data_IF_581671887825
#
_entry.id   IF_581671887825
#
_cell.length_a   1.000
_cell.length_b   1.000
_cell.length_c   1.000
_cell.angle_alpha   90.00
_cell.angle_beta   90.00
_cell.angle_gamma   90.00
#
_symmetry.space_group_name_H-M   'P 1'
#
loop_
_entity.id
_entity.type
_entity.pdbx_description
1 polymer ?
#
# COMPACT_ATOMS: atom_id res chain seq x y z
N UNK A 1 -5.72 -5.59 -13.46
CA UNK A 1 -7.73 -6.48 -13.54
C UNK A 1 -8.39 -5.12 -12.74
N UNK A 2 -9.33 -4.72 -12.65
CA UNK A 2 -9.98 -3.81 -11.90
C UNK A 2 -10.44 -4.33 -10.09
N UNK A 3 -10.56 -3.77 -8.96
CA UNK A 3 -10.42 -4.23 -7.37
C UNK A 3 -11.54 -5.14 -7.66
N UNK A 4 -12.66 -4.22 -8.18
CA UNK A 4 -13.79 -4.91 -8.12
C UNK A 4 -14.00 -6.37 -8.95
N UNK A 5 -13.39 -6.53 -9.42
CA UNK A 5 -12.57 -8.55 -9.90
C UNK A 5 -12.17 -9.20 -9.46
N UNK A 6 -11.89 -8.55 -8.09
CA UNK A 6 -11.32 -9.28 -7.33
C UNK A 6 -11.95 -10.71 -7.02
N UNK A 7 -11.51 -11.85 -7.04
CA UNK A 7 -12.50 -12.82 -5.56
C UNK A 7 -11.53 -14.38 -5.20
N UNK A 8 -12.00 -14.94 -4.28
CA UNK A 8 -11.20 -15.75 -3.66
C UNK A 8 -10.69 -16.39 -4.51
N UNK A 9 -10.77 -16.97 -5.86
CA UNK A 9 -10.00 -17.46 -6.71
C UNK A 9 -8.55 -17.17 -7.11
N UNK A 10 -8.26 -15.66 -7.07
CA UNK A 10 -7.19 -14.79 -7.29
C UNK A 10 -6.45 -15.08 -5.72
N UNK A 11 -6.72 -15.28 -4.54
CA UNK A 11 -6.03 -15.93 -3.55
C UNK A 11 -5.87 -17.53 -3.43
N UNK A 12 -6.60 -18.21 -4.09
CA UNK A 12 -5.82 -19.73 -4.11
C UNK A 12 -5.21 -20.29 -4.95
N UNK A 13 -5.00 -19.00 -5.92
CA UNK A 13 -4.04 -19.60 -7.20
C UNK A 13 -2.08 -19.18 -6.85
N UNK A 14 -1.94 -19.08 -5.96
CA UNK A 14 -0.61 -19.37 -5.60
C UNK A 14 0.27 -20.75 -5.50
N UNK A 15 -0.59 -21.50 -6.20
CA UNK A 15 -0.10 -22.89 -7.08
C UNK A 15 0.48 -23.19 -8.39
N UNK A 16 -0.22 -21.53 -9.20
CA UNK A 16 0.26 -21.28 -10.17
C UNK A 16 0.84 -20.34 -10.96
N UNK A 17 2.06 -20.07 -10.10
CA UNK A 17 2.60 -19.02 -10.27
C UNK A 17 2.82 -17.71 -11.43
N UNK A 18 1.39 -17.46 -11.47
CA UNK A 18 0.70 -16.65 -12.35
C UNK A 18 0.38 -15.37 -11.21
N UNK A 19 1.48 -14.11 -11.72
CA UNK A 19 1.21 -12.80 -11.49
C UNK A 19 -0.21 -12.41 -11.34
N UNK A 20 -0.95 -12.00 -10.05
CA UNK A 20 -2.03 -11.33 -10.28
C UNK A 20 -1.92 -9.90 -9.82
N UNK A 21 -2.12 -9.02 -10.61
CA UNK A 21 -2.14 -7.38 -10.60
C UNK A 21 -3.78 -6.95 -10.85
N UNK A 22 -3.83 -5.86 -10.09
CA UNK A 22 -4.71 -4.83 -10.15
C UNK A 22 -4.66 -3.36 -10.44
N UNK A 23 -5.26 -2.69 -11.14
CA UNK A 23 -5.11 -1.57 -11.83
C UNK A 23 -5.57 -0.49 -10.15
N UNK A 24 -4.69 0.13 -10.28
CA UNK A 24 -4.61 1.56 -8.61
C UNK A 24 -3.75 2.30 -9.16
N UNK A 25 -4.27 4.01 -9.04
CA UNK A 25 -3.26 4.92 -9.48
C UNK A 25 -2.70 5.07 -10.38
N UNK A 26 -3.59 4.52 -11.89
CA UNK A 26 -3.19 4.62 -13.07
C UNK A 26 -2.36 2.91 -13.18
N UNK A 27 -1.40 2.76 -11.95
CA UNK A 27 -0.65 1.74 -12.34
C UNK A 27 -1.11 0.19 -12.44
N UNK A 28 -0.07 -1.16 -12.39
CA UNK A 28 -0.08 -2.52 -12.67
C UNK A 28 0.51 -2.96 -10.95
N UNK A 29 -0.24 -3.14 -10.27
CA UNK A 29 -0.51 -3.30 -8.65
C UNK A 29 -0.35 -4.58 -8.61
N UNK A 30 1.10 -5.34 -7.85
CA UNK A 30 0.66 -6.88 -7.63
C UNK A 30 -0.18 -7.01 -6.47
N UNK A 31 -1.08 -8.00 -6.55
CA UNK A 31 -2.19 -8.18 -5.37
C UNK A 31 -1.55 -9.19 -4.32
N UNK A 32 -0.78 -10.22 -4.60
CA UNK A 32 0.00 -11.10 -3.85
C UNK A 32 1.05 -11.38 -3.92
N UNK A 33 2.10 -10.82 -2.96
CA UNK A 33 3.29 -11.29 -2.62
C UNK A 33 3.38 -12.24 -1.48
N UNK A 34 2.75 -11.43 -0.16
CA UNK A 34 3.03 -11.93 1.15
C UNK A 34 1.40 -11.97 1.76
N UNK A 35 1.29 -13.04 2.07
CA UNK A 35 0.12 -13.33 2.89
C UNK A 35 -0.29 -13.82 4.05
N UNK A 36 0.08 -13.23 4.81
CA UNK A 36 0.59 -13.13 6.13
C UNK A 36 -1.11 -13.97 7.08
N UNK A 37 -0.80 -15.24 7.30
CA UNK A 37 -1.94 -15.64 8.77
C UNK A 37 -0.81 -15.85 9.70
N UNK A 38 -1.48 -14.83 10.52
CA UNK A 38 -0.81 -15.47 12.10
C UNK A 38 -1.75 -16.33 12.69
N UNK A 39 -2.90 -16.66 11.97
CA UNK A 39 -3.83 -18.08 12.95
C UNK A 39 -3.27 -19.17 12.15
N UNK A 40 -3.71 -20.65 12.54
CA UNK A 40 -4.35 -22.16 11.59
C UNK A 40 -5.15 -21.93 10.89
N UNK A 41 -5.87 -21.19 10.84
CA UNK A 41 -7.22 -20.57 9.66
C UNK A 41 -6.41 -19.88 8.65
N UNK A 42 -6.53 -20.19 7.56
CA UNK A 42 -5.82 -19.58 6.14
C UNK A 42 -6.92 -19.33 5.14
N UNK A 43 -8.42 -19.17 5.78
CA UNK A 43 -9.21 -18.91 5.20
C UNK A 43 -9.38 -17.37 4.79
N UNK A 44 -8.87 -16.85 3.71
CA UNK A 44 -9.43 -15.32 3.44
C UNK A 44 -11.03 -14.91 3.13
N UNK A 45 -12.21 -15.95 2.60
CA UNK A 45 -13.00 -15.70 1.93
C UNK A 45 -13.83 -14.96 2.90
N UNK A 46 -13.51 -15.07 4.13
CA UNK A 46 -15.01 -13.90 4.95
C UNK A 46 -14.53 -12.80 4.59
N UNK A 47 -13.29 -12.11 4.34
CA UNK A 47 -12.58 -10.59 4.39
C UNK A 47 -13.02 -10.31 2.59
N UNK A 48 -12.91 -10.63 1.93
CA UNK A 48 -12.77 -10.69 0.27
C UNK A 48 -13.63 -9.11 0.27
N UNK A 49 -14.91 -8.96 0.86
CA UNK A 49 -15.81 -7.38 0.75
C UNK A 49 -15.33 -6.60 0.91
N UNK A 50 -14.30 -6.55 2.37
CA UNK A 50 -14.05 -5.69 3.44
C UNK A 50 -12.57 -5.32 2.38
N UNK A 51 -11.46 -6.07 2.26
CA UNK A 51 -10.45 -5.81 1.50
C UNK A 51 -10.94 -5.50 0.09
N UNK A 52 -11.37 -5.94 -0.49
CA UNK A 52 -12.19 -4.70 -1.83
C UNK A 52 -12.31 -3.03 -1.70
N UNK A 53 -13.35 -3.42 -0.21
CA UNK A 53 -13.87 -1.59 0.17
C UNK A 53 -12.45 -1.23 0.60
N UNK A 54 -11.81 -1.54 1.35
CA UNK A 54 -10.55 -1.08 1.80
C UNK A 54 -9.42 0.10 0.93
N UNK A 55 -9.43 -1.37 -0.24
CA UNK A 55 -8.86 -0.89 -1.67
C UNK A 55 -8.78 -0.09 -2.64
N UNK A 56 -10.48 -0.16 -2.98
CA UNK A 56 -11.50 0.76 -3.77
C UNK A 56 -11.14 1.93 -2.84
N UNK A 57 -11.51 2.08 -1.36
CA UNK A 57 -11.05 3.56 -0.60
C UNK A 57 -9.99 3.87 -1.02
N UNK A 58 -8.77 3.47 -0.67
CA UNK A 58 -7.29 3.86 -0.98
C UNK A 58 -6.79 4.41 -2.28
N UNK A 59 -7.67 3.51 -3.68
CA UNK A 59 -7.69 4.33 -5.13
C UNK A 59 -8.17 5.66 -5.15
N UNK A 60 -9.55 5.29 -4.38
CA UNK A 60 -9.96 7.18 -4.70
C UNK A 60 -9.47 8.36 -3.41
N UNK A 61 -9.06 7.58 -2.39
CA UNK A 61 -8.20 8.64 -1.78
C UNK A 61 -7.25 8.97 -1.82
N UNK A 62 -6.62 8.48 -3.38
CA UNK A 62 -4.95 9.17 -3.66
C UNK A 62 -4.19 10.42 -2.71
N UNK A 63 -5.44 11.74 -3.19
CA UNK A 63 -4.94 13.01 -2.78
C UNK A 63 -4.58 13.14 -1.06
N UNK A 64 -5.56 12.46 -0.10
CA UNK A 64 -5.43 12.18 0.91
C UNK A 64 -4.49 11.76 1.39
N UNK A 65 -4.23 10.19 1.02
CA UNK A 65 -2.97 9.47 1.08
C UNK A 65 -1.71 10.00 0.96
N UNK A 66 -1.59 10.66 -0.41
CA UNK A 66 -0.56 11.55 -0.95
C UNK A 66 0.23 13.05 0.52
N UNK A 67 -1.21 13.24 0.62
CA UNK A 67 -0.84 14.56 2.16
C UNK A 67 -0.75 13.70 3.35
N UNK A 68 -1.41 12.76 3.82
CA UNK A 68 -0.76 12.19 4.82
C UNK A 68 1.00 11.93 5.01
N UNK A 69 1.41 11.20 4.07
CA UNK A 69 2.85 11.22 3.62
C UNK A 69 3.30 11.96 4.46
N UNK A 70 3.13 13.83 3.34
CA UNK A 70 3.37 15.30 3.85
C UNK A 70 3.77 15.27 5.29
N UNK A 71 1.99 15.03 6.00
CA UNK A 71 1.93 15.21 7.53
C UNK A 71 2.86 14.38 8.66
N UNK A 72 2.84 13.24 7.89
CA UNK A 72 3.69 12.38 8.62
C UNK A 72 5.53 12.94 8.66
N UNK A 73 5.90 13.55 7.48
CA UNK A 73 7.11 14.34 7.68
C UNK A 73 7.99 13.28 6.60
N UNK A 74 7.69 12.99 5.97
CA UNK A 74 8.84 11.69 4.89
C UNK A 74 9.28 13.44 3.79
N UNK A 75 8.36 13.98 3.53
CA UNK A 75 9.41 15.56 3.20
C UNK A 75 10.63 15.70 3.57
N UNK A 76 10.38 16.22 5.11
CA UNK A 76 11.43 16.35 5.68
C UNK A 76 12.58 15.28 6.15
N UNK A 77 12.11 13.97 6.01
CA UNK A 77 12.89 13.01 6.13
C UNK A 77 13.82 12.78 4.41
N UNK A 78 13.44 13.03 3.54
CA UNK A 78 14.10 13.47 2.07
C UNK A 78 14.76 14.50 2.29
N UNK A 79 14.66 15.68 2.71
CA UNK A 79 15.20 16.86 2.65
C UNK A 79 16.88 16.38 3.55
N UNK A 80 16.85 15.83 4.64
CA UNK A 80 17.71 15.99 5.23
C UNK A 80 18.38 14.75 4.73
N UNK A 81 18.19 13.71 4.10
CA UNK A 81 19.02 12.76 3.20
C UNK A 81 19.94 13.32 2.40
N UNK A 82 18.88 14.22 1.55
CA UNK A 82 20.02 14.90 0.50
C UNK A 82 20.90 15.92 0.67
N UNK A 83 20.67 16.44 1.90
CA UNK A 83 21.59 17.49 2.69
C UNK A 83 22.68 16.57 3.02
N UNK A 84 22.52 15.74 3.32
CA UNK A 84 23.55 14.31 4.05
C UNK A 84 24.41 14.23 3.35
N UNK A 85 23.93 13.90 2.08
CA UNK A 85 24.66 13.59 1.09
C UNK A 85 25.06 14.30 -0.15
N UNK A 86 24.96 16.04 0.15
CA UNK A 86 25.12 16.67 -1.19
C UNK A 86 24.57 17.15 -2.42
N UNK A 87 23.87 16.10 -2.12
CA UNK A 87 23.03 16.15 -3.81
C UNK A 87 21.52 16.92 -3.58
N UNK A 88 21.50 17.86 -4.60
CA UNK A 88 20.60 18.83 -5.24
C UNK A 88 19.19 17.89 -5.85
N UNK A 89 18.51 17.50 -5.11
CA UNK A 89 17.00 17.24 -5.68
C UNK A 89 16.21 18.43 -5.40
N UNK A 90 15.32 18.13 -6.66
CA UNK A 90 13.88 18.94 -6.70
C UNK A 90 12.98 18.33 -5.67
N UNK A 91 12.79 19.19 -4.37
CA UNK A 91 12.27 18.88 -3.45
C UNK A 91 10.69 19.59 -3.57
N UNK A 92 10.81 20.19 -4.20
CA UNK A 92 9.29 21.01 -4.53
C UNK A 92 8.31 19.92 -3.85
N UNK A 93 6.94 20.35 -2.80
CA UNK A 93 6.26 19.30 -1.96
C UNK A 93 5.34 18.64 -3.67
N UNK A 94 5.00 19.19 -4.50
CA UNK A 94 4.32 18.65 -5.74
C UNK A 94 4.90 17.62 -6.29
N UNK A 95 6.59 17.51 -6.80
CA UNK A 95 7.46 16.75 -7.40
C UNK A 95 7.16 15.90 -6.32
N UNK A 96 7.66 15.61 -5.29
CA UNK A 96 7.97 14.56 -3.46
C UNK A 96 6.37 13.77 -3.77
N UNK A 97 5.36 14.68 -3.94
CA UNK A 97 4.16 13.90 -4.29
C UNK A 97 3.68 12.79 -5.33
N UNK A 98 4.21 13.66 -6.41
CA UNK A 98 3.63 13.17 -7.39
C UNK A 98 4.70 11.68 -8.02
N UNK A 99 5.55 11.60 -7.28
CA UNK A 99 6.85 10.83 -7.17
C UNK A 99 6.74 9.00 -6.78
N UNK A 100 5.66 8.99 -6.06
CA UNK A 100 5.06 8.26 -5.07
C UNK A 100 4.15 7.04 -5.85
N UNK A 101 4.40 6.07 -5.98
CA UNK A 101 2.86 4.57 -6.99
C UNK A 101 3.39 3.76 -6.34
N UNK A 102 1.80 3.39 -6.06
CA UNK A 102 2.13 1.46 -5.64
C UNK A 102 2.20 0.61 -6.30
N UNK A 103 2.96 -0.54 -6.00
CA UNK A 103 3.44 -1.34 -6.87
C UNK A 103 3.06 -3.47 -6.64
N UNK A 104 2.91 -3.02 -4.86
CA UNK A 104 2.34 -3.82 -4.14
C UNK A 104 1.31 -4.26 -3.11
N UNK A 105 0.66 -4.95 -2.96
CA UNK A 105 -0.49 -5.25 -1.84
C UNK A 105 -0.26 -6.23 -1.32
N UNK A 106 -0.14 -6.31 0.28
CA UNK A 106 -0.10 -7.22 1.19
C UNK A 106 -1.04 -7.35 1.94
N UNK A 107 -1.10 -8.35 2.80
CA UNK A 107 -2.37 -8.63 3.45
C UNK A 107 -1.76 -9.18 5.13
N UNK A 108 -2.56 -8.55 6.30
CA UNK A 108 -2.25 -9.71 7.69
C UNK A 108 -3.62 -10.34 8.32
N UNK A 109 -3.67 -11.33 8.14
CA UNK A 109 -4.90 -12.17 8.23
C UNK A 109 -5.40 -12.89 9.65
N UNK A 110 -5.99 -12.43 10.49
CA UNK A 110 -6.29 -13.31 11.99
C UNK A 110 -7.37 -14.04 11.87
N UNK A 111 -7.89 -13.93 13.34
CA UNK A 111 -9.14 -14.93 13.07
C UNK A 111 -10.34 -14.13 12.46
N UNK A 112 -11.62 -14.30 12.46
CA UNK A 112 -12.66 -14.08 11.54
C UNK A 112 -13.23 -12.38 12.59
N UNK A 113 -12.40 -12.68 13.93
CA UNK A 113 -13.20 -11.23 14.63
C UNK A 113 -12.25 -10.34 14.79
N UNK A 114 -10.77 -10.49 14.29
CA UNK A 114 -9.42 -9.92 13.94
C UNK A 114 -10.03 -9.56 12.06
N UNK A 115 -10.12 -7.81 12.12
CA UNK A 115 -10.29 -6.88 10.93
C UNK A 115 -8.95 -7.59 10.02
N UNK A 116 -8.74 -7.40 8.70
CA UNK A 116 -7.88 -7.86 8.46
C UNK A 116 -7.01 -6.60 8.20
N UNK A 117 -5.33 -6.73 8.54
CA UNK A 117 -5.00 -5.95 8.01
C UNK A 117 -4.70 -5.34 6.38
N UNK A 118 -4.69 -4.53 5.77
CA UNK A 118 -4.43 -4.59 4.40
C UNK A 118 -3.40 -3.35 3.96
N UNK A 119 -2.62 -3.64 3.06
CA UNK A 119 -1.51 -2.52 3.03
C UNK A 119 -1.19 -2.55 1.81
N UNK A 120 -1.05 -1.50 1.50
CA UNK A 120 -0.73 -0.90 0.20
C UNK A 120 1.18 -0.49 0.39
N UNK A 121 2.08 -1.20 -0.58
CA UNK A 121 3.63 -0.37 -0.25
C UNK A 121 3.68 0.34 -1.90
N UNK A 122 4.20 1.57 -1.53
CA UNK A 122 3.89 2.94 -2.44
C UNK A 122 6.19 2.73 -2.62
N UNK A 123 6.41 2.29 -3.77
CA UNK A 123 7.46 3.44 -4.23
C UNK A 123 7.26 4.75 -4.39
N UNK A 124 9.12 4.97 -4.57
CA UNK A 124 9.26 6.34 -5.18
C UNK A 124 10.37 6.49 -6.12
N UNK A 125 10.29 7.35 -7.22
CA UNK A 125 10.85 7.93 -8.20
C UNK A 125 11.89 8.23 -7.57
N UNK A 126 12.18 9.43 -6.34
CA UNK A 126 13.05 9.85 -5.80
C UNK A 126 14.29 9.19 -5.32
N UNK A 127 15.44 9.52 -5.89
CA UNK A 127 17.01 8.38 -5.94
C UNK A 127 17.14 8.20 -4.84
N UNK A 128 16.88 9.11 -3.05
CA UNK A 128 17.24 8.28 -2.55
C UNK A 128 16.06 8.36 -1.65
N UNK A 129 15.16 7.53 -1.93
CA UNK A 129 13.53 7.29 -1.66
C UNK A 129 13.41 6.11 -2.23
N UNK A 130 13.92 5.95 -3.35
CA UNK A 130 14.10 4.57 -4.02
C UNK A 130 14.52 3.22 -3.39
N UNK A 131 15.63 3.21 -1.95
CA UNK A 131 15.95 2.45 -1.75
C UNK A 131 15.15 1.90 -0.47
N UNK A 132 14.09 2.82 -0.54
CA UNK A 132 13.06 2.90 0.62
C UNK A 132 11.63 2.33 0.35
N UNK A 133 10.80 1.81 0.94
CA UNK A 133 9.63 1.36 0.69
C UNK A 133 8.53 2.10 1.64
N UNK A 134 7.36 2.47 1.13
CA UNK A 134 6.39 3.16 2.05
C UNK A 134 5.11 2.26 2.27
N UNK A 135 4.98 1.60 3.06
CA UNK A 135 4.18 0.65 3.75
C UNK A 135 2.83 1.55 3.98
N UNK A 136 1.86 1.55 3.57
CA UNK A 136 0.39 2.64 4.09
C UNK A 136 -0.28 1.25 4.33
N UNK A 137 -1.02 1.30 5.85
CA UNK A 137 -1.95 0.73 6.52
C UNK A 137 -3.22 1.57 6.20
N UNK A 138 -4.41 0.57 5.78
CA UNK A 138 -5.46 0.92 5.33
C UNK A 138 -6.18 0.38 6.44
N UNK A 139 -6.75 1.04 7.23
CA UNK A 139 -7.25 0.79 8.82
C UNK A 139 -8.83 1.53 8.52
N UNK A 140 -9.90 0.26 9.16
CA UNK A 140 -10.85 1.21 9.63
C UNK A 140 -11.54 1.16 10.84
N UNK A 141 -11.73 2.32 11.09
CA UNK A 141 -12.15 2.70 12.60
C UNK A 141 -13.51 3.60 12.46
N UNK A 142 -14.37 3.16 13.30
CA UNK A 142 -16.04 3.53 13.43
C UNK A 142 -16.32 3.97 12.16
N UNK A 143 -16.29 2.86 10.89
CA UNK A 143 -17.05 3.07 10.07
C UNK A 143 -16.17 4.23 8.75
N UNK A 144 -15.11 4.73 9.58
CA UNK A 144 -14.30 5.13 8.77
C UNK A 144 -12.79 4.47 8.49
N UNK A 145 -12.06 4.95 6.87
CA UNK A 145 -11.05 4.71 6.75
C UNK A 145 -10.01 5.62 7.25
N UNK A 146 -8.85 5.14 7.96
CA UNK A 146 -7.56 5.69 8.30
C UNK A 146 -6.84 5.27 7.22
N UNK A 147 -5.26 6.55 6.94
CA UNK A 147 -4.49 6.05 6.11
C UNK A 147 -3.03 6.59 7.45
N UNK A 148 -2.10 5.30 7.64
CA UNK A 148 -1.21 5.43 8.66
C UNK A 148 -0.09 4.99 7.48
N UNK A 149 1.29 5.49 7.36
CA UNK A 149 2.28 4.79 6.75
C UNK A 149 2.93 4.61 7.43
N UNK A 150 4.43 3.87 7.09
CA UNK A 150 5.41 3.43 7.84
C UNK A 150 6.42 3.18 6.60
N UNK A 151 7.92 3.87 7.02
CA UNK A 151 8.78 3.62 6.03
C UNK A 151 10.08 2.71 6.36
N UNK A 152 9.58 1.40 5.43
CA UNK A 152 10.35 0.16 5.51
C UNK A 152 11.77 0.18 4.61
N UNK A 153 12.74 -0.47 5.03
CA UNK A 153 13.86 0.15 4.40
C UNK A 153 15.07 0.32 5.49
#
# INVERSE_FOLDING_TARGET
MKIEDITIEHFNRSIKNENITVEMWDEEVLLQTDIYFYTENHDISPFIEEIKYRLIRFNQDRNLVLQNIIDEGYLQTAETWAEDSKITLPISKEKFLESFYPFEIGFCIGNLEDEPNVMVYLGSDVEYFSDHVLCCYIMKKNNQIEYKSVLEG
#
